data_IF_782094352281
#
_entry.id   IF_782094352281
#
_cell.length_a   1.000
_cell.length_b   1.000
_cell.length_c   1.000
_cell.angle_alpha   90.00
_cell.angle_beta   90.00
_cell.angle_gamma   90.00
#
_symmetry.space_group_name_H-M   'P 1'
#
loop_
_entity.id
_entity.type
_entity.pdbx_description
1 polymer ?
#
# COMPACT_ATOMS: atom_id res chain seq x y z
N UNK A 1 -27.31 15.54 -2.52
CA UNK A 1 -26.15 14.89 -1.98
C UNK A 1 -25.53 13.46 -3.40
N UNK A 2 -24.49 14.04 -3.92
CA UNK A 2 -23.73 13.36 -5.00
C UNK A 2 -22.52 12.40 -4.21
N UNK A 3 -23.38 11.02 -3.98
CA UNK A 3 -22.60 10.02 -3.30
C UNK A 3 -21.02 9.66 -4.39
N UNK A 4 -20.29 10.29 -4.53
CA UNK A 4 -19.39 9.83 -5.06
C UNK A 4 -18.81 8.11 -4.62
N UNK A 5 -19.07 7.69 -5.42
CA UNK A 5 -18.77 6.13 -5.50
C UNK A 5 -17.42 5.98 -6.60
N UNK A 6 -16.53 5.74 -5.53
CA UNK A 6 -15.44 5.18 -5.95
C UNK A 6 -14.99 4.17 -5.78
N UNK A 7 -14.72 3.61 -6.94
CA UNK A 7 -14.01 2.13 -7.33
C UNK A 7 -12.47 1.28 -7.02
N UNK A 8 -12.62 0.61 -6.23
CA UNK A 8 -11.27 0.42 -5.82
C UNK A 8 -10.40 0.07 -6.96
N UNK A 9 -9.10 0.62 -6.98
CA UNK A 9 -8.20 0.46 -8.11
C UNK A 9 -7.64 -1.45 -7.83
N UNK A 10 -8.08 -2.17 -7.10
CA UNK A 10 -7.24 -3.62 -6.70
C UNK A 10 -8.40 -4.54 -7.13
N UNK A 11 -9.40 -4.32 -7.10
CA UNK A 11 -10.55 -5.30 -7.39
C UNK A 11 -12.00 -4.98 -8.14
N UNK A 12 -11.83 -3.76 -8.56
CA UNK A 12 -12.87 -2.79 -9.25
C UNK A 12 -14.43 -2.51 -8.64
N UNK A 13 -14.31 -3.01 -7.67
CA UNK A 13 -15.52 -3.04 -6.12
C UNK A 13 -15.83 -1.65 -6.08
N UNK A 14 -16.79 -1.31 -6.06
CA UNK A 14 -17.23 -0.06 -5.19
C UNK A 14 -17.37 0.08 -3.99
N UNK A 15 -16.93 1.21 -3.87
CA UNK A 15 -16.51 1.33 -2.32
C UNK A 15 -16.50 2.87 -1.85
N UNK A 16 -17.32 3.74 -0.59
CA UNK A 16 -17.58 4.66 -0.10
C UNK A 16 -16.35 5.39 0.86
N UNK A 17 -14.97 5.08 0.64
CA UNK A 17 -13.70 5.28 0.71
C UNK A 17 -12.59 4.15 0.69
N UNK A 18 -11.19 4.60 -0.30
CA UNK A 18 -9.99 3.97 0.04
C UNK A 18 -9.13 4.60 1.00
N UNK A 19 -8.28 3.57 1.07
CA UNK A 19 -7.28 3.27 2.10
C UNK A 19 -5.93 3.60 1.54
N UNK A 20 -4.65 3.78 2.07
CA UNK A 20 -3.93 3.73 1.88
C UNK A 20 -2.91 2.61 2.59
N UNK A 21 -2.02 1.84 2.10
CA UNK A 21 -1.47 0.99 2.59
C UNK A 21 -0.25 1.47 3.26
N UNK A 22 -0.10 1.62 4.46
CA UNK A 22 0.63 2.07 5.15
C UNK A 22 2.73 1.47 4.89
N UNK A 23 2.22 0.27 4.26
CA UNK A 23 4.07 -0.22 3.86
C UNK A 23 4.41 0.26 2.48
N UNK A 24 2.93 -0.36 1.62
CA UNK A 24 3.72 -0.16 0.59
C UNK A 24 3.25 0.73 -0.15
N UNK A 25 2.34 1.44 0.19
CA UNK A 25 1.76 2.96 -0.39
C UNK A 25 0.86 3.11 -1.27
N UNK A 26 0.06 1.71 -1.58
CA UNK A 26 -0.77 1.57 -2.61
C UNK A 26 -2.06 1.31 -2.01
N UNK A 27 -3.44 2.14 -2.93
CA UNK A 27 -4.35 2.42 -2.46
C UNK A 27 -5.39 1.11 -2.47
N UNK A 28 -6.52 1.05 -1.49
CA UNK A 28 -7.10 -0.01 -2.46
C UNK A 28 -8.71 0.69 -1.37
N UNK A 29 -9.61 -0.40 -1.12
CA UNK A 29 -10.85 -0.32 -0.03
C UNK A 29 -10.53 -1.60 0.66
N UNK A 30 -11.59 -1.18 1.91
CA UNK A 30 -11.38 -1.75 2.85
C UNK A 30 -11.09 -3.12 3.20
N UNK A 31 -11.57 -4.22 2.15
CA UNK A 31 -11.61 -5.58 1.75
C UNK A 31 -10.46 -5.95 0.95
N UNK A 32 -9.68 -4.81 0.39
CA UNK A 32 -8.05 -4.99 0.04
C UNK A 32 -6.96 -4.68 0.74
N UNK A 33 -7.32 -4.27 1.75
CA UNK A 33 -6.58 -3.51 2.74
C UNK A 33 -7.30 -3.40 4.02
N UNK A 34 -6.57 -4.30 5.27
CA UNK A 34 -7.57 -4.47 5.78
C UNK A 34 -6.54 -4.06 7.17
N UNK A 35 -7.25 -3.18 8.56
CA UNK A 35 -6.36 -3.05 9.43
C UNK A 35 -6.01 -4.01 10.30
N UNK A 36 -4.52 -3.94 11.13
CA UNK A 36 -4.28 -5.03 11.74
C UNK A 36 -2.92 -4.29 12.31
N UNK A 37 -3.14 -4.67 13.65
CA UNK A 37 -2.58 -4.06 14.87
C UNK A 37 -2.21 -2.26 15.06
N UNK A 38 -3.20 -2.03 14.71
CA UNK A 38 -3.47 -0.01 14.03
C UNK A 38 -3.03 0.05 13.02
N UNK A 39 -2.11 -0.60 12.59
CA UNK A 39 -1.21 -0.56 10.90
C UNK A 39 -2.52 -0.78 9.63
N UNK A 40 -2.83 -0.37 8.80
CA UNK A 40 -3.50 -0.84 7.52
C UNK A 40 -2.85 -1.11 6.41
N UNK A 41 -3.02 -2.35 5.98
CA UNK A 41 -1.70 -3.12 5.07
C UNK A 41 -2.49 -3.85 4.30
N UNK A 42 -1.91 -3.63 2.59
CA UNK A 42 -2.80 -4.26 1.43
C UNK A 42 -2.45 -6.12 1.89
N UNK A 43 -3.53 -7.07 1.56
CA UNK A 43 -3.01 -7.91 0.99
C UNK A 43 -1.97 -9.21 0.98
N UNK A 44 -0.75 -8.10 0.22
CA UNK A 44 0.53 -8.47 0.02
C UNK A 44 1.62 -8.09 1.42
N UNK A 45 1.74 -7.02 1.61
CA UNK A 45 2.05 -6.97 2.75
C UNK A 45 2.15 -7.36 4.25
N UNK A 46 0.68 -7.84 4.25
CA UNK A 46 0.08 -8.42 5.36
C UNK A 46 0.44 -10.51 5.14
N UNK A 47 0.86 -10.77 3.86
CA UNK A 47 1.28 -12.16 3.74
C UNK A 47 2.89 -12.10 3.75
N UNK A 48 3.83 -10.70 4.50
CA UNK A 48 4.79 -10.95 4.58
C UNK A 48 5.98 -10.82 3.34
N UNK A 49 5.41 -10.79 2.19
CA UNK A 49 5.43 -9.79 1.11
C UNK A 49 5.69 -8.31 0.99
N UNK A 50 6.50 -7.85 2.39
CA UNK A 50 7.11 -6.74 2.42
C UNK A 50 7.88 -6.58 1.46
N UNK A 51 7.43 -5.73 0.06
CA UNK A 51 8.57 -5.14 -0.63
C UNK A 51 9.17 -4.65 0.01
N UNK A 52 10.21 -4.74 0.99
CA UNK A 52 11.40 -3.81 1.03
C UNK A 52 11.47 -2.24 0.05
N UNK A 53 11.05 -1.83 0.01
CA UNK A 53 12.09 -0.58 -0.27
C UNK A 53 13.21 -1.12 -0.42
N UNK A 54 14.47 -1.77 -1.67
CA UNK A 54 15.42 -1.56 -1.41
C UNK A 54 16.00 -0.61 -1.42
N UNK A 55 16.43 -0.33 -0.48
CA UNK A 55 17.27 1.04 -0.10
C UNK A 55 18.46 1.17 -0.77
N UNK A 56 18.39 0.44 -2.11
CA UNK A 56 19.36 0.61 -3.06
C UNK A 56 20.78 1.50 -2.73
N UNK A 57 21.83 1.05 -1.62
CA UNK A 57 22.52 2.20 -1.55
C UNK A 57 23.39 2.35 -3.26
N UNK A 58 23.04 3.55 -2.86
CA UNK A 58 23.62 4.32 -4.17
C UNK A 58 24.99 3.97 -4.59
N UNK A 59 25.66 3.82 -5.56
CA UNK A 59 27.06 3.35 -5.58
C UNK A 59 27.81 4.48 -5.22
N UNK A 60 27.54 5.30 -4.76
CA UNK A 60 28.48 6.61 -4.26
C UNK A 60 29.67 6.16 -3.67
N UNK A 61 29.48 5.06 -2.98
CA UNK A 61 30.61 4.77 -1.56
C UNK A 61 31.33 4.44 -2.13
N UNK A 62 31.65 3.96 -3.49
CA UNK A 62 32.89 3.49 -4.08
C UNK A 62 33.72 4.02 -4.85
N UNK A 63 33.98 5.84 -4.46
CA UNK A 63 34.52 6.73 -5.21
C UNK A 63 35.95 7.76 -4.23
N UNK A 64 35.40 7.48 -2.91
CA UNK A 64 36.59 7.66 -1.92
C UNK A 64 36.37 6.26 -0.94
N UNK A 65 37.69 5.43 -1.27
CA UNK A 65 38.72 4.27 -0.48
C UNK A 65 39.28 4.02 -0.44
#
# INVERSE_FOLDING_TARGET
MEILEIKCPRCDSQSKELIECESCKKIGCVKCITQRSKQWLCGDCRLGNTYQPTNDPSPLSAIFG
#
